data_IF_134153986382
#
_entry.id   IF_134153986382
#
_cell.length_a   1.000
_cell.length_b   1.000
_cell.length_c   1.000
_cell.angle_alpha   90.00
_cell.angle_beta   90.00
_cell.angle_gamma   90.00
#
_symmetry.space_group_name_H-M   'P 1'
#
loop_
_entity.id
_entity.type
_entity.pdbx_description
1 polymer ?
#
# COMPACT_ATOMS: atom_id res chain seq x y z
N UNK A 1 62.81 -10.57 12.07
CA UNK A 1 62.08 -11.31 11.46
C UNK A 1 60.95 -10.57 11.14
N UNK A 2 60.54 -9.99 9.72
CA UNK A 2 59.31 -9.46 9.29
C UNK A 2 58.33 -10.35 9.28
N UNK A 3 56.94 -9.71 9.69
CA UNK A 3 55.57 -11.00 9.47
C UNK A 3 55.45 -11.22 8.12
N UNK A 4 55.04 -11.78 7.01
CA UNK A 4 54.54 -11.38 5.76
C UNK A 4 52.77 -10.85 6.11
N UNK A 5 52.77 -9.51 5.29
CA UNK A 5 51.75 -8.96 5.32
C UNK A 5 50.49 -9.06 4.60
N UNK A 6 49.10 -10.13 5.30
CA UNK A 6 48.35 -10.40 4.34
C UNK A 6 47.93 -9.77 3.24
N UNK A 7 48.25 -10.27 1.92
CA UNK A 7 48.30 -10.15 0.72
C UNK A 7 46.76 -9.22 1.04
N UNK A 8 45.67 -9.83 1.34
CA UNK A 8 44.11 -8.98 1.27
C UNK A 8 43.92 -7.85 1.60
N UNK A 9 44.63 -7.36 2.98
CA UNK A 9 45.48 -6.06 3.49
C UNK A 9 46.26 -5.35 2.75
N UNK A 10 46.94 -5.81 1.42
CA UNK A 10 47.65 -5.03 1.29
C UNK A 10 46.76 -4.53 -0.15
N UNK A 11 46.10 -5.89 -0.90
CA UNK A 11 45.28 -5.22 -1.81
C UNK A 11 44.17 -4.32 -1.08
N UNK A 12 43.52 -4.32 -0.19
CA UNK A 12 42.58 -3.23 0.06
C UNK A 12 43.28 -2.16 0.68
N UNK A 13 44.26 -1.75 0.66
CA UNK A 13 45.00 -0.74 1.21
C UNK A 13 45.50 0.38 -0.21
N UNK A 14 45.54 -0.62 -1.37
CA UNK A 14 45.82 -0.17 -3.43
C UNK A 14 44.51 0.47 -3.31
N UNK A 15 43.52 -0.76 -3.26
CA UNK A 15 42.19 0.37 -3.37
C UNK A 15 41.78 0.83 -3.08
N UNK A 16 42.07 1.28 -1.61
CA UNK A 16 41.98 2.59 -0.74
C UNK A 16 42.92 4.04 -1.47
N UNK A 17 44.05 3.31 -1.30
CA UNK A 17 44.93 4.69 -1.81
C UNK A 17 44.40 5.10 -3.52
N UNK A 18 44.14 4.37 -4.40
CA UNK A 18 43.59 4.16 -5.98
C UNK A 18 42.63 5.56 -5.59
N UNK A 19 41.19 5.09 -5.10
CA UNK A 19 40.28 5.70 -4.39
C UNK A 19 40.32 7.02 -3.91
N UNK A 20 41.46 7.01 -3.03
CA UNK A 20 42.29 8.57 -2.53
C UNK A 20 42.87 9.53 -3.23
N UNK A 21 43.21 8.86 -4.04
CA UNK A 21 44.21 9.71 -5.65
C UNK A 21 43.18 10.27 -6.32
N UNK A 22 42.11 9.12 -7.44
CA UNK A 22 40.49 9.50 -7.63
C UNK A 22 40.29 11.07 -7.47
N UNK A 23 39.91 10.60 -6.06
CA UNK A 23 39.53 11.86 -5.50
C UNK A 23 40.28 13.23 -5.30
N UNK A 24 41.49 12.83 -5.36
CA UNK A 24 42.21 14.46 -5.55
C UNK A 24 42.51 15.40 -6.46
N UNK A 25 41.94 14.10 -8.37
CA UNK A 25 42.13 15.05 -8.84
C UNK A 25 40.68 15.97 -9.22
N UNK A 26 41.20 17.33 -9.68
CA UNK A 26 39.91 18.36 -9.43
C UNK A 26 39.10 18.23 -10.91
N UNK A 27 38.96 17.80 -11.96
CA UNK A 27 38.35 17.52 -12.94
C UNK A 27 37.49 16.18 -12.15
N UNK A 28 37.98 15.56 -11.47
CA UNK A 28 36.77 14.40 -11.06
C UNK A 28 35.85 15.12 -9.78
N UNK A 29 35.90 15.76 -9.41
CA UNK A 29 34.91 16.59 -8.00
C UNK A 29 33.61 16.94 -9.14
N UNK A 30 33.35 17.30 -10.60
CA UNK A 30 32.20 17.67 -10.89
C UNK A 30 31.40 16.22 -11.02
N UNK A 31 32.23 15.14 -11.58
CA UNK A 31 31.54 13.66 -11.25
C UNK A 31 31.17 13.16 -9.95
N UNK A 32 32.31 13.27 -9.47
CA UNK A 32 31.80 12.93 -7.93
C UNK A 32 30.63 13.73 -7.19
N UNK A 33 30.35 14.75 -7.62
CA UNK A 33 28.82 15.75 -7.12
C UNK A 33 28.23 15.50 -7.98
N UNK A 34 27.82 14.73 -9.24
CA UNK A 34 26.78 14.34 -9.88
C UNK A 34 26.42 13.24 -9.27
N UNK A 35 27.60 11.76 -9.28
CA UNK A 35 27.45 10.96 -8.49
C UNK A 35 26.53 10.91 -7.39
N UNK A 36 27.45 12.01 -6.43
CA UNK A 36 26.50 12.03 -5.36
C UNK A 36 25.21 12.84 -5.50
N UNK A 37 24.66 13.46 -6.32
CA UNK A 37 23.47 13.89 -6.27
C UNK A 37 22.57 12.50 -6.53
N UNK A 38 22.83 12.10 -7.99
CA UNK A 38 22.54 11.06 -8.05
C UNK A 38 22.15 10.18 -7.11
N UNK A 39 22.92 9.97 -6.38
CA UNK A 39 23.00 8.79 -4.95
C UNK A 39 21.76 9.67 -4.17
N UNK A 40 21.90 10.71 -4.00
CA UNK A 40 20.92 11.36 -3.12
C UNK A 40 19.61 11.16 -3.46
N UNK A 41 19.33 11.27 -4.75
CA UNK A 41 18.15 11.15 -5.09
C UNK A 41 17.40 10.38 -4.94
N UNK A 42 18.41 9.13 -5.27
CA UNK A 42 18.38 7.44 -5.47
C UNK A 42 18.02 6.98 -4.52
N UNK A 43 18.53 7.52 -2.96
CA UNK A 43 18.73 6.77 -1.48
C UNK A 43 17.36 6.33 -1.42
N UNK A 44 16.35 6.52 -1.97
CA UNK A 44 15.05 6.19 -1.68
C UNK A 44 14.95 4.42 -2.16
N UNK A 45 15.44 4.01 -3.76
CA UNK A 45 15.30 3.08 -3.98
C UNK A 45 16.40 2.34 -3.92
N UNK A 46 17.25 2.42 -2.73
CA UNK A 46 18.32 1.75 -2.18
C UNK A 46 17.96 0.26 -1.68
N UNK A 47 19.09 -0.83 -1.73
CA UNK A 47 18.98 -2.14 -0.81
C UNK A 47 17.81 -1.80 0.52
N UNK A 48 17.06 -2.62 0.54
CA UNK A 48 16.80 -2.92 2.08
C UNK A 48 16.27 -1.92 2.40
N UNK A 49 15.52 -0.63 2.28
CA UNK A 49 15.15 0.26 2.85
C UNK A 49 13.39 0.07 2.50
N UNK A 50 13.12 -0.50 1.58
CA UNK A 50 11.87 -1.23 1.34
C UNK A 50 11.28 -1.84 2.70
N UNK A 51 12.33 -2.70 2.91
CA UNK A 51 12.22 -4.02 4.15
C UNK A 51 12.45 -3.30 5.60
N UNK A 52 12.61 -2.03 5.85
CA UNK A 52 12.82 -1.06 6.75
C UNK A 52 11.67 -0.80 7.16
N UNK A 53 11.23 -0.01 5.75
CA UNK A 53 9.82 0.48 5.84
C UNK A 53 8.28 -0.10 6.06
N UNK A 54 8.44 -1.34 5.43
CA UNK A 54 7.35 -2.52 5.69
C UNK A 54 7.45 -3.04 6.99
N UNK A 55 8.43 -3.46 7.44
CA UNK A 55 8.59 -4.41 8.91
C UNK A 55 8.63 -2.85 9.81
N UNK A 56 9.31 -1.77 9.54
CA UNK A 56 8.92 -0.62 10.60
C UNK A 56 7.59 -0.15 11.06
N UNK A 57 6.82 -0.38 10.24
CA UNK A 57 5.43 -0.55 10.93
C UNK A 57 4.72 -1.40 11.59
N UNK A 58 5.26 -2.21 11.58
CA UNK A 58 4.51 -3.15 12.18
C UNK A 58 5.95 -3.58 13.61
N UNK A 59 6.86 -3.25 13.61
CA UNK A 59 7.41 -2.83 14.69
C UNK A 59 7.16 -1.46 15.38
N UNK A 60 6.99 -0.66 14.96
CA UNK A 60 6.25 0.83 15.57
C UNK A 60 4.70 0.55 16.16
N UNK A 61 4.08 -0.26 15.55
CA UNK A 61 2.71 -1.00 16.22
C UNK A 61 2.85 -2.03 17.32
N UNK A 62 3.71 -2.93 17.66
CA UNK A 62 3.70 -3.60 18.38
C UNK A 62 4.68 -2.88 19.65
N UNK A 63 5.38 -2.10 19.46
CA UNK A 63 6.28 -1.01 20.60
C UNK A 63 4.73 -0.37 20.85
N UNK A 64 4.17 0.25 20.35
CA UNK A 64 3.09 1.10 20.85
C UNK A 64 2.00 0.34 21.60
N UNK A 65 1.79 -1.31 21.31
CA UNK A 65 1.55 -2.32 21.92
C UNK A 65 1.88 -2.29 23.22
N UNK A 66 3.31 -2.52 23.27
CA UNK A 66 3.89 -3.48 24.28
C UNK A 66 4.29 -2.37 25.87
N UNK A 67 4.34 -1.12 25.19
CA UNK A 67 4.65 0.27 25.72
C UNK A 67 3.29 1.09 26.76
N UNK A 68 1.81 0.54 25.89
CA UNK A 68 0.81 0.57 26.79
C UNK A 68 0.79 0.00 27.69
N UNK A 69 0.12 1.05 28.65
CA UNK A 69 -0.14 0.66 29.97
C UNK A 69 -1.01 -0.62 30.26
N UNK A 70 -2.37 -0.34 29.42
CA UNK A 70 -3.21 -1.63 29.41
C UNK A 70 -3.18 -2.19 27.61
N UNK A 71 -2.75 -3.24 27.65
CA UNK A 71 -2.65 -4.29 26.27
C UNK A 71 -4.26 -4.45 25.80
N UNK A 72 -4.94 -4.91 26.48
CA UNK A 72 -6.28 -5.37 26.36
C UNK A 72 -6.81 -4.43 25.68
N UNK A 73 -7.10 -3.22 26.46
CA UNK A 73 -7.67 -1.55 25.83
C UNK A 73 -6.81 -1.22 24.93
N UNK A 74 -5.39 -1.16 24.31
CA UNK A 74 -4.94 -0.83 23.30
C UNK A 74 -5.60 -1.66 22.30
N UNK A 75 -5.69 -2.64 22.54
CA UNK A 75 -6.21 -4.48 21.21
C UNK A 75 -7.89 -4.27 21.17
N UNK A 76 -8.64 -3.84 22.29
CA UNK A 76 -10.32 -3.57 21.63
C UNK A 76 -10.35 -1.95 21.25
N UNK A 77 -9.43 -0.87 21.37
CA UNK A 77 -9.51 0.44 20.92
C UNK A 77 -8.82 0.34 19.19
N UNK A 78 -8.52 -1.24 18.45
CA UNK A 78 -7.45 -0.94 17.38
C UNK A 78 -8.52 -2.39 16.27
N UNK A 79 -9.10 -3.05 17.20
CA UNK A 79 -9.59 -4.24 16.44
C UNK A 79 -11.40 -3.67 15.83
N UNK A 80 -11.16 -4.28 14.77
CA UNK A 80 -12.81 -3.98 14.47
C UNK A 80 -14.09 -4.45 14.98
N UNK A 81 -14.09 -4.36 15.73
CA UNK A 81 -15.50 -5.09 16.93
C UNK A 81 -16.41 -4.31 16.85
N UNK A 82 -17.26 -5.23 16.01
CA UNK A 82 -19.02 -4.67 15.85
C UNK A 82 -19.13 -4.22 14.50
N UNK A 83 -17.84 -4.10 13.45
CA UNK A 83 -17.68 -3.06 12.59
C UNK A 83 -18.18 -3.90 11.21
N UNK A 84 -18.40 -3.14 9.91
CA UNK A 84 -18.80 -3.66 8.68
C UNK A 84 -17.74 -3.94 7.89
N UNK A 85 -16.59 -5.11 7.30
CA UNK A 85 -15.58 -4.87 6.44
C UNK A 85 -15.97 -3.99 5.66
N UNK A 86 -16.64 -3.65 5.20
CA UNK A 86 -16.65 -2.43 3.82
C UNK A 86 -16.48 -0.85 4.52
N UNK A 87 -16.92 -0.64 5.16
CA UNK A 87 -17.13 1.01 5.80
C UNK A 87 -16.12 1.23 6.62
N UNK A 88 -15.02 0.30 7.10
CA UNK A 88 -13.85 0.65 7.21
C UNK A 88 -12.71 1.27 6.26
N UNK A 89 -12.70 2.23 5.89
CA UNK A 89 -11.94 2.41 4.97
C UNK A 89 -10.35 3.04 5.80
N UNK A 90 -9.31 2.43 5.10
CA UNK A 90 -8.31 2.64 5.32
C UNK A 90 -7.59 3.33 4.26
N UNK A 91 -7.56 5.18 4.70
CA UNK A 91 -7.25 6.33 3.57
C UNK A 91 -5.76 6.62 4.35
N UNK A 92 -4.70 6.57 3.15
CA UNK A 92 -3.58 6.69 3.19
C UNK A 92 -3.05 8.09 2.29
N UNK A 93 -1.75 8.92 2.31
CA UNK A 93 -2.01 10.09 1.40
C UNK A 93 -0.67 9.82 0.79
N UNK A 94 -0.60 10.15 -0.36
CA UNK A 94 0.77 10.29 -1.01
C UNK A 94 1.61 11.64 -2.05
N UNK A 95 2.34 11.94 -2.31
CA UNK A 95 2.64 12.43 -3.23
C UNK A 95 3.42 12.10 -4.66
N UNK A 96 3.29 12.59 -5.52
CA UNK A 96 3.80 12.25 -6.74
C UNK A 96 5.51 12.87 -6.93
N UNK A 97 6.55 12.33 -6.49
CA UNK A 97 8.08 12.57 -6.76
C UNK A 97 8.65 12.48 -7.69
N UNK A 98 9.51 13.36 -8.23
CA UNK A 98 10.08 12.60 -9.31
C UNK A 98 11.08 11.64 -9.73
N UNK A 99 11.46 11.20 -8.31
CA UNK A 99 11.92 9.56 -8.35
C UNK A 99 10.74 8.51 -8.78
N UNK A 100 9.75 9.08 -8.51
CA UNK A 100 8.28 7.96 -8.86
C UNK A 100 7.73 8.45 -10.12
N UNK A 101 7.76 9.59 -10.37
CA UNK A 101 7.49 9.82 -12.11
C UNK A 101 8.27 9.20 -13.00
N UNK A 102 7.78 8.82 -14.55
CA UNK A 102 8.07 8.36 -15.45
C UNK A 102 8.70 9.83 -16.26
N UNK A 103 9.27 9.78 -17.78
CA UNK A 103 9.52 10.73 -18.87
C UNK A 103 8.45 11.43 -19.21
N UNK A 104 7.27 11.26 -19.20
CA UNK A 104 6.17 11.64 -19.19
C UNK A 104 5.89 13.22 -18.02
N UNK A 105 6.47 13.02 -16.76
CA UNK A 105 5.22 13.41 -15.46
C UNK A 105 4.93 12.70 -15.03
N UNK A 106 4.28 11.92 -15.26
CA UNK A 106 3.29 11.38 -14.60
C UNK A 106 3.46 10.28 -13.26
N UNK A 107 3.16 10.03 -11.96
CA UNK A 107 3.26 8.50 -11.65
C UNK A 107 3.62 7.63 -12.27
N UNK A 108 4.65 6.50 -12.26
CA UNK A 108 4.85 5.46 -13.37
C UNK A 108 3.88 4.41 -12.73
N UNK A 109 3.32 3.64 -13.75
CA UNK A 109 2.84 2.63 -13.08
C UNK A 109 3.10 1.53 -12.59
N UNK A 110 4.85 1.44 -12.60
CA UNK A 110 5.31 0.25 -11.96
C UNK A 110 5.18 0.91 -10.16
N UNK A 111 5.42 2.18 -9.77
CA UNK A 111 4.94 3.50 -8.81
C UNK A 111 4.22 3.29 -8.46
N UNK A 112 2.92 2.76 -8.52
CA UNK A 112 2.00 2.50 -7.76
C UNK A 112 1.49 1.71 -6.90
N UNK A 113 2.52 0.44 -7.06
CA UNK A 113 3.34 -0.64 -5.70
C UNK A 113 4.17 0.09 -5.10
N UNK A 114 5.08 0.78 -5.12
CA UNK A 114 6.26 0.84 -4.38
C UNK A 114 5.87 1.50 -3.26
N UNK A 115 6.88 1.34 -2.18
CA UNK A 115 6.72 2.07 -0.84
C UNK A 115 8.06 2.94 -0.96
N UNK A 116 7.75 4.30 -0.89
CA UNK A 116 8.91 5.66 -0.25
C UNK A 116 8.49 5.91 1.31
N UNK A 117 9.77 6.87 1.23
CA UNK A 117 9.57 7.91 2.66
C UNK A 117 10.07 8.98 2.58
N UNK A 118 9.31 9.72 3.41
CA UNK A 118 9.52 11.56 3.56
C UNK A 118 9.74 11.64 4.71
N UNK A 119 10.18 12.87 4.49
CA UNK A 119 10.48 14.10 6.08
C UNK A 119 9.14 15.10 5.94
N UNK A 120 8.14 14.70 6.30
CA UNK A 120 7.22 15.84 5.98
C UNK A 120 7.51 16.90 7.13
N UNK A 121 7.26 18.07 7.45
CA UNK A 121 7.08 19.21 7.89
C UNK A 121 5.73 19.13 8.43
N UNK A 122 4.92 19.24 9.73
CA UNK A 122 3.91 19.20 9.63
C UNK A 122 3.76 20.57 9.80
N UNK A 123 2.22 20.97 10.39
CA UNK A 123 1.53 22.45 10.38
C UNK A 123 2.32 22.66 11.70
N UNK A 124 2.42 21.97 12.81
CA UNK A 124 2.98 22.26 13.79
C UNK A 124 4.79 22.39 13.91
N UNK A 125 5.35 23.20 12.78
CA UNK A 125 6.46 22.84 12.39
C UNK A 125 7.56 21.73 12.95
N UNK A 126 6.99 20.72 13.02
CA UNK A 126 7.71 19.41 13.14
C UNK A 126 8.19 18.39 12.37
N UNK A 127 9.58 18.47 12.38
CA UNK A 127 10.08 17.59 11.21
C UNK A 127 9.87 16.21 11.43
N UNK A 128 8.85 15.40 11.11
CA UNK A 128 8.45 13.77 11.66
C UNK A 128 9.02 12.97 10.20
N UNK A 129 9.62 12.13 10.36
CA UNK A 129 9.76 10.58 9.69
C UNK A 129 8.17 10.05 9.29
N UNK A 130 7.65 10.75 8.14
CA UNK A 130 6.48 10.20 7.40
C UNK A 130 6.27 9.18 6.39
N UNK A 131 5.69 8.52 6.42
CA UNK A 131 5.86 7.52 5.38
C UNK A 131 4.66 7.99 4.63
N UNK A 132 5.10 8.67 3.21
CA UNK A 132 4.54 8.56 1.83
C UNK A 132 5.21 7.69 1.08
N UNK A 133 3.71 6.75 0.57
CA UNK A 133 4.23 5.19 0.41
C UNK A 133 2.82 5.34 -0.90
N UNK A 134 3.02 4.32 -1.68
CA UNK A 134 1.51 3.85 -2.21
C UNK A 134 1.43 2.61 -2.24
N UNK A 135 1.17 1.78 -2.95
CA UNK A 135 -0.31 0.88 -2.57
C UNK A 135 0.38 -0.03 -1.15
N UNK A 136 1.83 -0.73 -1.30
CA UNK A 136 1.80 -2.02 -0.27
C UNK A 136 1.42 -1.59 1.26
N UNK A 137 2.17 0.08 1.13
CA UNK A 137 1.69 0.28 2.66
C UNK A 137 0.10 0.52 3.46
N UNK A 138 -0.52 1.06 2.31
CA UNK A 138 -2.03 0.83 2.50
C UNK A 138 -2.60 -0.52 2.97
N UNK A 139 -2.09 -1.32 1.88
CA UNK A 139 -2.22 -3.03 2.47
C UNK A 139 -2.41 -3.25 3.88
N UNK A 140 -0.62 -2.92 4.17
CA UNK A 140 -0.27 -3.09 5.35
C UNK A 140 -1.00 -2.63 6.74
N UNK A 141 -1.13 -0.88 6.26
CA UNK A 141 -2.39 -0.01 7.05
C UNK A 141 -3.47 -0.96 7.62
N UNK A 142 -4.29 -1.69 6.11
CA UNK A 142 -5.32 -2.10 6.29
C UNK A 142 -5.69 -3.81 7.36
N UNK A 143 -4.40 -3.91 6.87
CA UNK A 143 -3.78 -5.62 7.51
C UNK A 143 -3.96 -5.19 9.07
N UNK A 144 -2.91 -4.36 9.48
CA UNK A 144 -2.70 -4.34 10.52
C UNK A 144 -4.07 -3.43 11.52
N UNK A 145 -5.17 -2.82 10.84
CA UNK A 145 -6.59 -2.16 11.46
C UNK A 145 -7.54 -2.89 11.27
N UNK A 146 -7.49 -4.19 10.41
CA UNK A 146 -8.44 -4.93 10.38
C UNK A 146 -8.28 -6.42 10.97
N UNK A 147 -6.67 -6.80 10.87
CA UNK A 147 -6.87 -8.31 11.27
C UNK A 147 -5.28 -8.11 12.48
N UNK A 148 -5.04 -7.33 13.19
CA UNK A 148 -3.97 -7.33 14.18
C UNK A 148 -3.82 -8.56 15.04
N UNK A 149 -5.41 -8.81 15.60
CA UNK A 149 -5.58 -10.08 16.42
C UNK A 149 -5.51 -11.55 16.23
N UNK A 150 -5.34 -11.93 15.00
CA UNK A 150 -4.67 -13.19 13.90
C UNK A 150 -3.32 -12.84 13.77
N UNK A 151 -2.78 -12.05 13.70
CA UNK A 151 -1.53 -11.61 13.14
C UNK A 151 -0.44 -11.67 14.63
N UNK A 152 -1.09 -11.60 16.15
CA UNK A 152 -0.38 -11.32 17.37
C UNK A 152 -0.47 -13.16 17.77
N UNK A 153 -1.40 -13.81 17.15
CA UNK A 153 -1.26 -15.77 17.34
C UNK A 153 -0.60 -15.98 17.12
N UNK A 154 0.54 -15.60 15.53
CA UNK A 154 1.16 -16.06 14.92
C UNK A 154 0.87 -16.10 13.03
N UNK A 155 -0.15 -15.70 13.28
CA UNK A 155 -0.97 -15.39 11.72
C UNK A 155 -0.23 -14.27 11.06
N UNK A 156 0.11 -14.71 9.60
CA UNK A 156 0.64 -13.86 8.07
C UNK A 156 -0.41 -13.90 7.11
N UNK A 157 0.03 -12.84 6.23
CA UNK A 157 -1.08 -12.47 5.38
C UNK A 157 0.16 -12.47 4.15
N UNK A 158 0.51 -13.12 3.51
CA UNK A 158 0.83 -13.07 2.02
C UNK A 158 0.09 -13.05 1.29
N UNK A 159 0.38 -11.61 0.31
CA UNK A 159 -0.28 -11.35 -0.70
C UNK A 159 -0.18 -12.16 -2.26
N UNK A 160 -0.81 -12.75 -2.60
CA UNK A 160 -0.95 -13.42 -3.61
C UNK A 160 -1.09 -13.29 -5.30
N UNK A 161 -1.46 -11.72 -5.29
CA UNK A 161 -1.55 -11.18 -6.37
C UNK A 161 -2.19 -9.71 -6.60
N UNK A 162 -1.75 -8.99 -7.43
CA UNK A 162 -2.28 -7.80 -7.34
C UNK A 162 -2.97 -7.65 -8.86
N UNK A 163 -3.92 -7.03 -9.10
CA UNK A 163 -4.86 -6.36 -10.38
C UNK A 163 -4.73 -5.15 -10.12
N UNK A 164 -4.07 -4.17 -11.24
CA UNK A 164 -4.13 -2.81 -11.45
C UNK A 164 -5.05 -2.48 -13.09
N UNK A 165 -6.01 -1.50 -12.86
CA UNK A 165 -6.54 -0.85 -13.85
C UNK A 165 -6.15 0.77 -13.84
N UNK A 166 -5.62 1.37 -14.85
CA UNK A 166 -5.28 2.49 -14.93
C UNK A 166 -6.48 3.67 -15.28
N UNK A 167 -6.79 4.38 -14.95
CA UNK A 167 -8.12 5.90 -15.31
C UNK A 167 -7.53 6.81 -15.87
N UNK A 168 -6.90 7.03 -15.45
CA UNK A 168 -6.20 8.67 -15.67
C UNK A 168 -4.62 8.95 -14.90
N UNK A 169 -3.68 10.04 -15.19
CA UNK A 169 -2.70 9.67 -14.41
C UNK A 169 -2.78 11.42 -13.87
N UNK A 170 -1.86 10.66 -12.69
CA UNK A 170 -1.63 10.90 -11.36
C UNK A 170 0.13 12.38 -11.91
N UNK A 171 -0.13 13.90 -11.97
CA UNK A 171 0.84 14.63 -12.29
C UNK A 171 1.69 14.53 -11.35
N UNK A 172 3.12 14.81 -11.86
CA UNK A 172 4.33 15.03 -10.60
C UNK A 172 4.04 16.26 -10.10
N UNK A 173 4.29 16.43 -8.47
CA UNK A 173 4.34 16.82 -7.79
C UNK A 173 2.80 16.66 -7.49
N UNK A 174 1.91 15.83 -7.53
CA UNK A 174 0.70 15.99 -7.31
C UNK A 174 0.62 15.15 -5.98
N UNK A 175 -0.57 15.72 -4.80
CA UNK A 175 -0.72 15.31 -3.97
C UNK A 175 -2.02 14.02 -3.99
N UNK A 176 -1.92 12.91 -4.03
CA UNK A 176 -3.46 12.01 -3.76
C UNK A 176 -3.83 11.02 -2.50
N UNK A 177 -4.72 10.56 -2.70
CA UNK A 177 -5.09 9.55 -1.53
C UNK A 177 -5.47 7.82 -1.94
N UNK A 178 -4.73 7.23 -1.43
CA UNK A 178 -5.15 5.87 -1.49
C UNK A 178 -5.99 5.69 -0.49
N UNK A 179 -7.71 4.82 -1.03
CA UNK A 179 -8.51 4.53 -0.07
C UNK A 179 -8.83 3.24 -0.28
N UNK A 180 -8.11 2.35 0.92
CA UNK A 180 -8.29 0.91 0.83
C UNK A 180 -9.61 0.53 1.88
N UNK A 181 -10.35 -0.93 1.51
CA UNK A 181 -11.14 -1.48 1.91
C UNK A 181 -11.49 -2.60 1.92
N UNK A 182 -12.05 -3.50 2.55
CA UNK A 182 -12.69 -4.82 2.07
C UNK A 182 -13.37 -4.87 0.77
N UNK A 183 -13.58 -5.58 -0.53
CA UNK A 183 -14.17 -6.03 -1.62
C UNK A 183 -14.94 -6.73 -1.54
N UNK A 184 -14.64 -8.19 -1.02
CA UNK A 184 -15.05 -9.38 -0.87
C UNK A 184 -13.66 -10.82 -0.03
N UNK A 185 -14.69 -11.74 -0.07
CA UNK A 185 -13.98 -12.50 0.26
C UNK A 185 -14.47 -14.49 -0.45
N UNK A 186 -13.25 -15.49 -0.67
CA UNK A 186 -13.87 -16.51 -0.53
C UNK A 186 -12.99 -17.86 0.13
N UNK A 187 -13.15 -18.70 0.47
CA UNK A 187 -12.49 -19.42 1.44
C UNK A 187 -10.85 -19.84 1.37
N UNK A 188 -10.43 -18.97 0.16
CA UNK A 188 -8.68 -19.07 0.66
C UNK A 188 -7.97 -17.49 0.65
N UNK A 189 -9.29 -16.36 0.00
CA UNK A 189 -8.82 -15.31 -0.40
C UNK A 189 -9.65 -14.14 0.14
N UNK A 190 -9.10 -13.15 0.60
CA UNK A 190 -9.53 -11.68 0.63
C UNK A 190 -8.97 -10.62 -0.23
N UNK A 191 -10.22 -10.44 -0.41
CA UNK A 191 -9.88 -9.18 -2.06
C UNK A 191 -10.25 -7.97 -1.01
N UNK A 192 -8.97 -6.74 -1.52
CA UNK A 192 -8.62 -5.35 -0.82
C UNK A 192 -8.96 -4.78 -2.13
N UNK A 193 -9.50 -3.78 -2.32
CA UNK A 193 -10.03 -2.84 -3.21
C UNK A 193 -9.04 -1.26 -2.66
N UNK A 194 -8.42 -0.78 -3.62
CA UNK A 194 -7.68 0.11 -3.13
C UNK A 194 -7.95 1.51 -4.30
N UNK A 195 -8.07 2.23 -4.41
CA UNK A 195 -8.45 3.39 -5.19
C UNK A 195 -7.70 4.73 -4.99
N UNK A 196 -6.72 4.94 -5.93
CA UNK A 196 -5.96 6.14 -6.32
C UNK A 196 -6.72 7.36 -6.57
N UNK A 197 -6.84 8.35 -5.52
CA UNK A 197 -7.51 9.39 -6.23
C UNK A 197 -7.28 10.90 -5.36
N UNK A 198 -7.02 11.79 -6.56
CA UNK A 198 -7.02 12.84 -5.80
C UNK A 198 -7.92 14.30 -5.67
N UNK A 199 -7.99 15.35 -5.06
CA UNK A 199 -9.21 15.65 -5.19
C UNK A 199 -8.57 17.17 -6.00
N UNK A 200 -9.36 17.56 -6.78
CA UNK A 200 -8.91 18.81 -7.51
C UNK A 200 -8.73 19.64 -6.32
N UNK A 201 -7.47 20.68 -7.01
CA UNK A 201 -7.40 22.03 -6.40
C UNK A 201 -8.71 22.92 -6.79
N UNK A 202 -9.46 23.24 -5.41
CA UNK A 202 -10.37 24.54 -5.81
C UNK A 202 -9.63 26.08 -6.49
N UNK A 203 -9.62 26.09 -6.98
CA UNK A 203 -9.48 27.40 -8.03
C UNK A 203 -10.02 28.22 -7.66
N UNK A 204 -9.93 29.40 -6.87
CA UNK A 204 -10.07 30.44 -6.19
C UNK A 204 -10.94 31.36 -7.46
N UNK A 205 -10.93 31.02 -8.53
CA UNK A 205 -11.69 31.89 -9.66
C UNK A 205 -12.96 31.20 -10.55
N UNK A 206 -14.01 30.84 -9.43
CA UNK A 206 -14.93 30.36 -9.90
C UNK A 206 -16.22 31.74 -9.50
N UNK A 207 -15.70 32.53 -9.12
CA UNK A 207 -16.48 34.10 -8.77
C UNK A 207 -16.44 35.37 -10.18
N UNK A 208 -17.49 35.56 -10.69
CA UNK A 208 -17.31 36.44 -11.90
C UNK A 208 -16.44 36.39 -12.86
N UNK A 209 -16.75 35.83 -14.18
CA UNK A 209 -17.86 36.83 -14.80
C UNK A 209 -18.84 35.99 -15.51
N UNK A 210 -19.98 36.34 -15.82
CA UNK A 210 -20.98 35.94 -16.82
C UNK A 210 -20.96 37.48 -17.76
N UNK A 211 -21.60 37.41 -18.95
CA UNK A 211 -21.58 38.02 -19.82
C UNK A 211 -20.42 39.08 -20.41
N UNK A 212 -20.24 39.56 -21.19
CA UNK A 212 -19.09 40.55 -21.89
C UNK A 212 -17.45 39.60 -22.60
N UNK A 213 -17.52 39.15 -23.48
CA UNK A 213 -18.15 39.73 -24.76
C UNK A 213 -18.16 38.78 -26.46
N UNK A 214 -18.63 38.95 -27.39
CA UNK A 214 -18.26 38.27 -28.50
C UNK A 214 -17.30 38.83 -29.30
N UNK A 215 -16.91 38.31 -30.36
CA UNK A 215 -15.61 38.50 -31.28
C UNK A 215 -14.25 39.14 -31.20
N UNK A 216 -13.45 38.07 -31.23
CA UNK A 216 -12.25 38.62 -32.07
C UNK A 216 -11.55 37.10 -32.25
N UNK A 217 -11.35 37.52 -33.96
CA UNK A 217 -10.10 36.60 -34.80
C UNK A 217 -10.08 34.92 -34.32
N UNK A 218 -9.96 33.81 -34.98
CA UNK A 218 -9.93 33.33 -35.05
C UNK A 218 -8.30 32.40 -35.87
N UNK A 219 -7.58 31.54 -34.60
CA UNK A 219 -6.10 30.99 -35.07
C UNK A 219 -6.73 29.56 -34.59
N UNK A 220 -6.01 28.68 -35.67
CA UNK A 220 -6.32 27.39 -36.09
C UNK A 220 -5.39 26.66 -35.37
N UNK A 221 -5.31 27.06 -33.82
CA UNK A 221 -4.34 26.11 -33.05
C UNK A 221 -5.17 24.51 -33.31
N UNK A 222 -4.17 23.45 -33.70
CA UNK A 222 -4.53 21.98 -33.45
C UNK A 222 -5.28 21.54 -32.25
N UNK A 223 -6.19 21.01 -32.53
CA UNK A 223 -7.27 20.11 -31.97
C UNK A 223 -6.51 18.99 -31.53
N UNK A 224 -5.49 18.80 -30.68
CA UNK A 224 -4.65 17.52 -29.51
C UNK A 224 -6.25 17.42 -28.71
N UNK A 225 -6.48 15.95 -29.03
CA UNK A 225 -7.54 15.51 -28.38
C UNK A 225 -7.59 15.93 -26.92
N UNK A 226 -8.56 16.63 -26.53
CA UNK A 226 -8.36 16.89 -25.15
C UNK A 226 -8.65 16.10 -24.28
N UNK A 227 -7.87 15.35 -23.62
CA UNK A 227 -7.68 14.29 -22.60
C UNK A 227 -8.96 14.21 -22.01
N UNK A 228 -9.38 12.83 -22.27
CA UNK A 228 -10.90 12.90 -21.76
C UNK A 228 -11.33 13.49 -20.38
N UNK A 229 -12.59 14.15 -20.17
CA UNK A 229 -12.58 14.89 -19.54
C UNK A 229 -12.35 14.71 -17.43
N UNK A 230 -11.40 14.50 -16.98
CA UNK A 230 -11.30 13.96 -15.89
C UNK A 230 -12.49 13.71 -14.81
N UNK A 231 -13.50 12.61 -15.00
CA UNK A 231 -14.31 12.57 -14.77
C UNK A 231 -14.65 12.91 -12.90
N UNK A 232 -14.97 13.87 -12.37
CA UNK A 232 -14.74 14.23 -10.74
C UNK A 232 -16.37 13.73 -10.53
N UNK A 233 -15.85 12.80 -9.19
CA UNK A 233 -17.07 11.92 -8.66
C UNK A 233 -17.50 13.14 -7.84
N UNK A 234 -18.92 12.18 -7.30
CA UNK A 234 -19.88 13.21 -6.34
C UNK A 234 -19.21 13.47 -5.03
N UNK A 235 -17.99 12.80 -4.69
CA UNK A 235 -17.10 13.08 -3.08
C UNK A 235 -16.41 14.40 -3.66
N UNK A 236 -16.27 15.02 -5.03
CA UNK A 236 -15.08 15.82 -5.41
C UNK A 236 -13.97 15.19 -5.47
N UNK A 237 -13.57 13.99 -6.03
CA UNK A 237 -12.50 13.77 -6.26
C UNK A 237 -12.78 13.13 -7.53
N UNK A 238 -11.18 12.69 -8.47
CA UNK A 238 -11.05 12.00 -9.61
C UNK A 238 -9.80 10.71 -9.41
N UNK A 239 -10.35 10.12 -10.27
CA UNK A 239 -10.05 8.36 -9.65
C UNK A 239 -8.88 8.26 -10.98
N UNK A 240 -7.95 7.67 -10.50
CA UNK A 240 -7.04 7.79 -11.04
C UNK A 240 -6.62 6.21 -11.67
N UNK A 241 -6.16 5.27 -10.56
CA UNK A 241 -5.85 3.96 -10.17
C UNK A 241 -6.79 2.95 -9.16
N UNK A 242 -7.28 1.79 -10.50
CA UNK A 242 -8.24 1.26 -8.98
C UNK A 242 -7.23 -0.11 -9.04
N UNK A 243 -7.21 -0.37 -7.77
CA UNK A 243 -6.21 -2.14 -7.27
C UNK A 243 -6.93 -2.88 -6.73
N UNK A 244 -7.25 -4.36 -7.36
CA UNK A 244 -7.43 -5.46 -6.73
C UNK A 244 -6.13 -6.04 -6.06
N UNK A 245 -6.31 -6.42 -4.73
CA UNK A 245 -4.86 -7.28 -3.99
C UNK A 245 -5.81 -8.31 -3.18
N UNK A 246 -5.24 -9.45 -3.73
CA UNK A 246 -5.89 -11.14 -3.28
C UNK A 246 -4.59 -11.05 -2.52
N UNK A 247 -5.25 -11.47 -0.68
CA UNK A 247 -4.83 -12.23 0.19
C UNK A 247 -4.78 -13.24 1.00
N UNK A 248 -4.03 -14.16 0.84
CA UNK A 248 -4.78 -15.16 2.20
C UNK A 248 -4.20 -15.09 3.49
N UNK A 249 -4.53 -15.91 4.42
CA UNK A 249 -4.45 -15.63 5.71
C UNK A 249 -3.74 -17.22 6.31
N UNK A 250 -2.08 -17.57 6.27
CA UNK A 250 -1.89 -18.38 6.95
C UNK A 250 -1.56 -18.57 8.32
N UNK A 251 -1.69 -19.55 8.75
CA UNK A 251 -1.04 -20.29 10.37
C UNK A 251 0.23 -21.36 10.17
N UNK A 252 0.93 -21.35 10.42
CA UNK A 252 2.04 -21.60 9.71
C UNK A 252 2.02 -22.18 8.23
N UNK A 253 1.90 -23.36 7.74
CA UNK A 253 1.73 -23.91 6.42
C UNK A 253 0.09 -23.92 6.31
N UNK A 254 -0.60 -23.98 7.10
CA UNK A 254 -2.60 -23.85 6.89
C UNK A 254 -2.88 -22.79 6.48
N UNK A 255 -3.81 -22.70 5.38
CA UNK A 255 -4.63 -21.53 4.43
C UNK A 255 -6.09 -21.25 6.16
N UNK A 256 -5.95 -20.49 6.31
CA UNK A 256 -7.24 -20.12 7.06
C UNK A 256 -8.77 -19.65 6.48
N UNK A 257 -9.36 -19.74 6.71
CA UNK A 257 -10.82 -18.57 5.34
C UNK A 257 -10.66 -17.46 6.65
N UNK A 258 -10.61 -16.38 4.95
CA UNK A 258 -10.64 -15.06 5.65
C UNK A 258 -12.38 -14.77 6.50
N UNK A 259 -13.14 -15.52 6.24
CA UNK A 259 -14.89 -15.81 6.83
C UNK A 259 -14.19 -15.47 8.79
N UNK A 260 -13.25 -16.73 8.35
CA UNK A 260 -12.94 -17.01 9.86
C UNK A 260 -12.01 -16.27 11.05
N UNK A 261 -10.84 -15.82 10.05
CA UNK A 261 -10.07 -14.49 10.35
C UNK A 261 -10.69 -13.37 10.50
N UNK A 262 -12.17 -12.75 9.48
CA UNK A 262 -12.56 -11.21 9.96
C UNK A 262 -13.30 -11.63 11.16
N UNK A 263 -14.35 -12.70 11.56
CA UNK A 263 -15.02 -13.04 12.97
C UNK A 263 -14.09 -13.02 14.05
N UNK A 264 -13.09 -13.38 13.74
CA UNK A 264 -12.19 -13.76 15.33
C UNK A 264 -11.19 -12.57 15.53
N UNK A 265 -11.39 -11.63 14.56
CA UNK A 265 -10.74 -9.97 14.91
C UNK A 265 -11.88 -9.35 15.30
N UNK A 266 -13.18 -9.63 15.27
CA UNK A 266 -14.21 -9.00 15.72
C UNK A 266 -15.70 -8.25 14.68
N UNK A 267 -15.02 -8.46 13.06
CA UNK A 267 -16.56 -8.31 12.41
C UNK A 267 -17.70 -8.59 12.91
N UNK A 268 -18.40 -8.11 12.56
CA UNK A 268 -19.82 -8.88 12.82
C UNK A 268 -20.53 -7.78 13.17
N UNK A 269 -22.14 -8.31 12.97
CA UNK A 269 -23.12 -7.48 13.28
C UNK A 269 -22.94 -6.63 15.13
N UNK A 270 -22.32 -7.80 16.01
CA UNK A 270 -22.41 -7.01 17.00
C UNK A 270 -21.04 -7.48 17.76
N UNK A 271 -20.84 -7.57 19.33
CA UNK A 271 -19.17 -8.00 19.70
C UNK A 271 -19.22 -9.50 20.05
N UNK A 272 -20.18 -10.52 19.56
CA UNK A 272 -20.30 -11.70 20.15
C UNK A 272 -19.10 -12.76 19.43
N UNK A 273 -18.81 -12.48 17.98
CA UNK A 273 -17.35 -12.66 17.62
C UNK A 273 -15.98 -12.19 18.62
N UNK A 274 -15.79 -11.03 19.16
CA UNK A 274 -15.08 -11.10 19.31
C UNK A 274 -15.46 -11.54 20.86
N UNK A 275 -15.96 -11.39 21.96
CA UNK A 275 -15.72 -12.05 23.35
C UNK A 275 -15.76 -13.52 22.88
N UNK A 276 -16.28 -13.79 21.79
CA UNK A 276 -16.15 -15.69 21.72
C UNK A 276 -14.58 -16.08 21.08
N UNK A 277 -13.87 -15.09 20.65
CA UNK A 277 -12.19 -15.54 20.40
C UNK A 277 -11.71 -15.00 21.64
N UNK A 278 -11.80 -14.09 22.64
CA UNK A 278 -11.22 -13.22 23.79
C UNK A 278 -11.50 -14.38 24.74
N UNK A 279 -12.58 -15.34 24.99
CA UNK A 279 -12.46 -16.27 25.58
C UNK A 279 -12.26 -17.65 25.16
N UNK A 280 -11.82 -18.02 23.82
CA UNK A 280 -11.34 -19.02 23.43
C UNK A 280 -9.54 -18.62 23.73
N UNK A 281 -9.11 -17.60 23.91
CA UNK A 281 -7.87 -17.04 24.16
C UNK A 281 -7.88 -17.26 25.07
N UNK A 282 -8.54 -16.99 26.42
CA UNK A 282 -8.50 -16.77 27.79
C UNK A 282 -7.78 -18.40 28.20
N UNK A 283 -8.77 -19.41 27.21
CA UNK A 283 -8.39 -20.75 27.42
C UNK A 283 -7.44 -21.54 26.70
N UNK A 284 -6.67 -20.42 26.03
CA UNK A 284 -5.36 -21.37 25.10
C UNK A 284 -5.61 -21.77 24.10
N UNK A 285 -6.98 -21.50 23.84
CA UNK A 285 -7.50 -22.83 22.43
C UNK A 285 -7.24 -21.90 21.14
N UNK A 286 -7.18 -20.63 21.41
CA UNK A 286 -7.19 -19.72 19.99
C UNK A 286 -6.03 -20.42 19.11
N UNK A 287 -5.42 -20.41 19.33
CA UNK A 287 -4.17 -20.90 18.26
C UNK A 287 -4.39 -22.33 17.80
N UNK A 288 -4.84 -23.79 18.54
CA UNK A 288 -5.08 -24.67 18.02
C UNK A 288 -6.55 -24.54 16.85
N UNK A 289 -6.94 -23.55 17.29
CA UNK A 289 -8.57 -23.32 16.71
C UNK A 289 -7.35 -22.44 14.94
N UNK A 290 -6.49 -21.78 14.69
CA UNK A 290 -6.45 -20.98 14.22
C UNK A 290 -5.78 -22.54 13.16
N UNK A 291 -4.81 -23.25 13.81
CA UNK A 291 -4.11 -24.45 13.72
C UNK A 291 -4.81 -25.46 12.82
N UNK A 292 -6.31 -25.22 12.63
CA UNK A 292 -7.34 -26.00 12.26
C UNK A 292 -8.53 -26.45 12.75
N UNK A 293 -8.84 -26.59 13.73
CA UNK A 293 -9.52 -26.79 14.48
C UNK A 293 -11.02 -25.71 14.04
N UNK A 294 -11.03 -24.77 13.55
CA UNK A 294 -12.07 -24.32 12.23
C UNK A 294 -13.00 -25.27 11.49
N UNK A 295 -12.34 -26.15 11.23
CA UNK A 295 -13.17 -27.49 10.33
C UNK A 295 -13.95 -27.85 11.12
N UNK A 296 -13.74 -28.25 12.27
CA UNK A 296 -15.31 -28.82 12.98
C UNK A 296 -16.19 -27.81 13.66
N UNK A 297 -15.90 -26.46 13.81
CA UNK A 297 -17.02 -25.43 14.78
C UNK A 297 -17.33 -24.84 13.37
N UNK A 298 -18.88 -24.69 13.93
CA UNK A 298 -19.83 -23.78 13.14
C UNK A 298 -20.18 -22.65 13.98
N UNK A 299 -20.56 -21.70 13.13
CA UNK A 299 -20.39 -20.21 13.54
C UNK A 299 -19.80 -19.42 14.04
N UNK A 300 -18.84 -19.58 12.63
CA UNK A 300 -17.33 -18.37 12.64
C UNK A 300 -17.57 -17.77 11.47
N UNK A 301 -18.88 -17.63 10.47
CA UNK A 301 -19.06 -17.12 8.90
C UNK A 301 -20.01 -16.31 9.28
N UNK A 302 -20.31 -15.43 8.85
CA UNK A 302 -20.83 -13.95 8.62
C UNK A 302 -21.65 -13.66 7.91
N UNK A 303 -23.10 -14.54 8.38
CA UNK A 303 -24.35 -14.35 7.02
C UNK A 303 -24.75 -13.19 7.06
N UNK A 304 -24.56 -12.02 8.30
CA UNK A 304 -25.54 -10.66 7.89
C UNK A 304 -24.52 -10.06 6.62
N UNK A 305 -23.47 -10.70 6.03
CA UNK A 305 -22.51 -10.06 5.06
C UNK A 305 -22.52 -11.27 3.70
N UNK A 306 -23.57 -11.99 3.80
CA UNK A 306 -23.38 -13.13 2.75
C UNK A 306 -23.53 -12.40 1.54
N UNK A 307 -24.54 -11.79 1.25
CA UNK A 307 -25.26 -11.38 -0.01
C UNK A 307 -24.27 -10.07 -0.71
N UNK A 308 -23.85 -9.95 0.43
CA UNK A 308 -22.63 -8.49 -0.25
C UNK A 308 -21.48 -9.05 -0.52
N UNK A 309 -20.83 -9.97 0.23
CA UNK A 309 -19.72 -10.92 0.26
C UNK A 309 -19.81 -11.52 -1.37
N UNK A 310 -21.08 -12.43 -2.17
CA UNK A 310 -21.45 -12.86 -3.20
C UNK A 310 -21.39 -11.37 -4.14
N UNK A 311 -22.01 -10.24 -3.92
CA UNK A 311 -22.16 -9.42 -4.91
C UNK A 311 -20.55 -8.84 -5.41
N UNK A 312 -19.81 -8.71 -3.80
CA UNK A 312 -18.62 -8.05 -4.68
C UNK A 312 -17.39 -9.00 -5.05
N UNK A 313 -17.76 -10.49 -4.48
CA UNK A 313 -16.85 -11.45 -5.15
C UNK A 313 -16.76 -11.58 -6.67
N UNK A 314 -18.33 -11.51 -7.21
CA UNK A 314 -18.60 -11.39 -8.42
C UNK A 314 -17.90 -10.13 -9.48
N UNK A 315 -18.19 -9.07 -8.58
CA UNK A 315 -17.26 -8.39 -9.01
C UNK A 315 -16.44 -7.87 -9.45
N UNK A 316 -15.41 -8.72 -8.28
CA UNK A 316 -13.87 -8.65 -8.17
C UNK A 316 -13.48 -9.97 -9.92
N UNK A 317 -14.12 -10.90 -9.56
CA UNK A 317 -13.88 -11.79 -10.48
C UNK A 317 -13.95 -11.08 -11.98
N UNK A 318 -14.75 -10.50 -12.34
CA UNK A 318 -15.11 -9.82 -13.62
C UNK A 318 -13.89 -9.06 -14.04
N UNK A 319 -12.81 -8.58 -12.73
CA UNK A 319 -11.51 -8.09 -13.14
C UNK A 319 -10.78 -9.04 -13.53
N UNK A 320 -10.56 -10.13 -12.70
CA UNK A 320 -9.54 -11.07 -13.18
C UNK A 320 -9.82 -11.86 -14.45
N UNK A 321 -10.85 -12.32 -14.74
CA UNK A 321 -11.17 -12.79 -15.88
C UNK A 321 -11.00 -11.88 -17.35
N UNK A 322 -10.80 -11.10 -17.50
CA UNK A 322 -10.58 -10.27 -18.37
C UNK A 322 -9.00 -10.36 -18.50
N UNK A 323 -8.52 -10.36 -17.60
CA UNK A 323 -7.00 -10.76 -17.28
C UNK A 323 -6.78 -12.55 -17.99
N UNK A 324 -7.47 -13.57 -17.25
CA UNK A 324 -6.92 -14.47 -17.50
C UNK A 324 -7.48 -15.01 -19.08
N UNK A 325 -8.65 -14.40 -19.25
CA UNK A 325 -8.81 -14.95 -21.06
C UNK A 325 -8.41 -13.79 -22.24
N UNK A 326 -6.92 -12.99 -21.29
CA UNK A 326 -6.08 -12.51 -21.83
C UNK A 326 -4.38 -13.31 -22.05
N UNK A 327 -4.72 -14.42 -21.51
CA UNK A 327 -3.73 -15.09 -21.78
C UNK A 327 -3.33 -15.36 -23.00
N UNK A 328 -2.03 -15.67 -23.76
CA UNK A 328 -2.39 -15.87 -25.17
C UNK A 328 -2.02 -17.12 -24.98
N UNK A 329 -3.04 -17.62 -25.97
CA UNK A 329 -3.24 -19.01 -26.40
C UNK A 329 -2.04 -19.56 -27.15
N UNK A 330 -0.88 -19.85 -27.07
CA UNK A 330 0.12 -20.35 -27.88
C UNK A 330 0.19 -21.45 -28.91
N UNK A 331 -1.21 -21.64 -28.71
CA UNK A 331 -1.30 -23.01 -30.09
C UNK A 331 -2.13 -21.57 -31.37
N UNK A 332 -2.42 -20.52 -31.22
CA UNK A 332 -2.33 -20.08 -32.38
C UNK A 332 -0.98 -19.43 -33.49
N UNK A 333 -0.06 -19.73 -32.62
CA UNK A 333 1.20 -19.56 -33.11
C UNK A 333 2.01 -20.39 -33.40
N UNK A 334 1.18 -22.01 -34.21
CA UNK A 334 1.96 -22.63 -34.41
C UNK A 334 1.63 -23.18 -36.07
#
# INVERSE_FOLDING_TARGET
>A
MATPSNPQVRFFRVIIGLLRSALKFSHLKPLAYVLGALLLVNIRSFPLVWHARVLGHLVVWNLRRLLASDKRRFLEATAPIADDPWKRVSVHKGWASPDDCDFLGHLSNSCYAKVRMELVLYADHSLRLAMAKNLDHARIKICVSNVAPFMLEGGWMPLGGADYLFVSEIPIFSHYEIRSKVASWDDKWLYVHSEFVTRPERTSKATKTVEAVADCAAEKTLDRPKHNPRKVREDGTVLHCVAISRYCFKMGRITVPPRIVLSICGFGSDRSNWVRSETMKSQGQLRQFLEGGWRSEKGWDLPEFEERRLAGLEWCRKISEGISAAEWDMSLSA
#
